data_IF_680227477442
#
_entry.id   IF_680227477442
#
_cell.length_a   1.000
_cell.length_b   1.000
_cell.length_c   1.000
_cell.angle_alpha   90.00
_cell.angle_beta   90.00
_cell.angle_gamma   90.00
#
_symmetry.space_group_name_H-M   'P 1'
#
loop_
_entity.id
_entity.type
_entity.pdbx_description
1 polymer ?
#
# COMPACT_ATOMS: atom_id res chain seq x y z
N UNK A 1 -42.41 14.94 -13.96
CA UNK A 1 -40.94 14.27 -12.90
C UNK A 1 -40.04 14.39 -13.02
N UNK A 2 -38.78 15.10 -13.07
CA UNK A 2 -37.61 15.76 -13.08
C UNK A 2 -37.26 14.60 -12.97
N UNK A 3 -36.05 14.22 -13.18
CA UNK A 3 -34.78 12.92 -12.96
C UNK A 3 -33.93 13.38 -11.94
N UNK A 4 -34.43 14.37 -11.46
CA UNK A 4 -33.78 15.22 -9.89
C UNK A 4 -33.77 14.54 -9.18
N UNK A 5 -34.30 13.25 -8.74
CA UNK A 5 -34.60 12.10 -7.27
C UNK A 5 -33.38 10.77 -8.06
N UNK A 6 -32.11 11.43 -8.23
CA UNK A 6 -31.21 10.22 -8.12
C UNK A 6 -31.32 10.07 -7.00
N UNK A 7 -31.45 8.96 -6.35
CA UNK A 7 -31.43 8.36 -5.04
C UNK A 7 -29.45 9.03 -4.50
N UNK A 8 -29.24 9.66 -4.22
CA UNK A 8 -27.53 10.42 -3.74
C UNK A 8 -27.48 8.71 -2.83
N UNK A 9 -26.51 8.04 -3.61
CA UNK A 9 -25.97 6.76 -2.75
C UNK A 9 -24.93 7.31 -1.48
N UNK A 10 -25.27 7.04 -0.52
CA UNK A 10 -24.93 6.78 0.71
C UNK A 10 -23.31 6.62 0.97
N UNK A 11 -22.10 7.96 1.21
CA UNK A 11 -21.25 7.89 1.29
C UNK A 11 -20.86 7.87 2.64
N UNK A 12 -19.33 7.10 2.98
CA UNK A 12 -18.90 7.41 4.18
C UNK A 12 -17.19 8.05 4.05
N UNK A 13 -16.78 8.51 4.88
CA UNK A 13 -15.00 8.78 5.45
C UNK A 13 -14.14 7.85 5.70
N UNK A 14 -13.37 6.92 5.05
CA UNK A 14 -12.90 5.72 5.58
C UNK A 14 -11.09 6.40 6.00
N UNK A 15 -10.59 6.84 7.02
CA UNK A 15 -9.14 7.34 7.04
C UNK A 15 -7.79 6.31 7.37
N UNK A 16 -7.31 5.68 6.62
CA UNK A 16 -6.35 5.10 6.70
C UNK A 16 -5.02 5.62 7.01
N UNK A 17 -4.83 5.51 8.51
CA UNK A 17 -3.40 6.29 8.12
C UNK A 17 -2.35 5.39 8.19
N UNK A 18 -0.71 5.98 8.30
CA UNK A 18 0.14 5.99 7.52
C UNK A 18 0.87 4.61 8.70
N UNK A 19 1.51 3.78 8.39
CA UNK A 19 1.96 3.00 9.11
C UNK A 19 0.96 1.36 9.22
N UNK A 20 -0.39 1.88 8.78
CA UNK A 20 -1.17 0.67 9.05
C UNK A 20 -1.07 -0.59 8.50
N UNK A 21 -0.92 -1.67 9.33
CA UNK A 21 -0.66 -3.03 8.55
C UNK A 21 -2.21 -3.50 7.49
N UNK A 22 -2.03 -4.59 6.58
CA UNK A 22 -2.85 -4.92 5.70
C UNK A 22 -4.48 -5.57 6.69
N UNK A 23 -3.99 -5.93 7.82
CA UNK A 23 -4.91 -6.63 8.87
C UNK A 23 -5.56 -5.70 9.78
N UNK A 24 -4.88 -4.35 10.08
CA UNK A 24 -5.51 -3.00 10.47
C UNK A 24 -6.30 -2.32 9.46
N UNK A 25 -5.68 -2.20 8.21
CA UNK A 25 -7.05 -1.64 7.27
C UNK A 25 -8.37 -2.47 7.09
N UNK A 26 -8.05 -3.49 7.25
CA UNK A 26 -9.15 -4.79 7.16
C UNK A 26 -10.68 -4.84 8.21
N UNK A 27 -9.37 -4.48 9.74
CA UNK A 27 -10.39 -4.15 10.54
C UNK A 27 -11.44 -2.44 10.80
N UNK A 28 -10.21 -1.92 10.40
CA UNK A 28 -11.27 -0.26 10.07
C UNK A 28 -12.55 -0.49 9.19
N UNK A 29 -12.26 -1.32 8.14
CA UNK A 29 -13.56 -1.24 7.03
C UNK A 29 -14.29 -2.06 7.64
N UNK A 30 -13.83 -3.32 8.56
CA UNK A 30 -14.92 -4.06 9.62
C UNK A 30 -15.82 -2.96 10.44
N UNK A 31 -14.89 -2.25 11.37
CA UNK A 31 -15.38 -1.11 11.94
C UNK A 31 -16.42 -0.11 11.60
N UNK A 32 -16.17 0.05 10.34
CA UNK A 32 -16.99 1.42 9.53
C UNK A 32 -17.96 0.67 9.31
N UNK A 33 -18.50 -0.73 9.38
CA UNK A 33 -19.59 -1.70 8.88
C UNK A 33 -19.79 -1.69 7.82
N UNK A 34 -18.48 -1.42 7.09
CA UNK A 34 -18.40 -2.26 5.43
C UNK A 34 -18.01 -3.28 4.81
N UNK A 35 -17.66 -3.97 5.46
CA UNK A 35 -17.20 -5.86 5.30
C UNK A 35 -17.34 -6.16 6.47
N UNK A 36 -18.06 -7.42 6.10
CA UNK A 36 -18.46 -8.64 7.48
C UNK A 36 -17.24 -8.69 8.50
N UNK A 37 -16.33 -9.12 8.05
CA UNK A 37 -14.87 -9.63 8.69
C UNK A 37 -13.68 -9.50 7.97
N UNK A 38 -12.61 -9.56 9.01
CA UNK A 38 -11.05 -9.10 8.74
C UNK A 38 -10.87 -10.20 7.30
N UNK A 39 -10.98 -11.22 7.25
CA UNK A 39 -10.69 -12.34 6.30
C UNK A 39 -11.43 -11.83 5.13
N UNK A 40 -12.34 -11.70 4.89
CA UNK A 40 -13.39 -11.46 3.71
C UNK A 40 -12.69 -10.23 3.06
N UNK A 41 -11.88 -9.11 3.70
CA UNK A 41 -11.73 -7.81 3.17
C UNK A 41 -10.26 -8.28 2.77
N UNK A 42 -8.90 -9.55 3.61
CA UNK A 42 -8.10 -9.90 3.78
C UNK A 42 -8.05 -10.99 2.16
N UNK A 43 -8.59 -11.91 2.11
CA UNK A 43 -8.95 -12.54 1.22
C UNK A 43 -9.31 -11.99 -0.16
N UNK A 44 -9.98 -11.53 -0.58
CA UNK A 44 -10.25 -10.13 -1.83
C UNK A 44 -8.87 -9.46 -1.86
N UNK A 45 -8.49 -9.08 -0.56
CA UNK A 45 -7.40 -7.80 -1.23
C UNK A 45 -6.06 -8.65 -1.70
N UNK A 46 -5.62 -9.80 -0.74
CA UNK A 46 -4.61 -11.20 -1.48
C UNK A 46 -4.89 -12.06 -2.96
N UNK A 47 -6.25 -11.71 -3.30
CA UNK A 47 -7.26 -12.54 -4.70
C UNK A 47 -6.70 -13.88 -4.12
N UNK A 48 -7.24 -14.29 -3.18
CA UNK A 48 -7.61 -15.46 -2.75
C UNK A 48 -8.82 -16.06 -2.83
N UNK A 49 -10.26 -15.22 -2.67
CA UNK A 49 -11.28 -15.47 -3.03
C UNK A 49 -11.88 -15.49 -4.38
N UNK A 50 -10.14 -15.35 -5.26
CA UNK A 50 -10.98 -15.68 -6.94
C UNK A 50 -11.16 -13.90 -7.49
N UNK A 51 -10.57 -13.22 -6.48
CA UNK A 51 -10.51 -11.37 -7.12
C UNK A 51 -9.29 -10.94 -7.81
N UNK A 52 -9.67 -10.20 -9.28
CA UNK A 52 -8.41 -10.42 -10.23
C UNK A 52 -7.65 -8.63 -9.75
N UNK A 53 -7.20 -8.38 -9.55
CA UNK A 53 -6.61 -7.26 -9.84
C UNK A 53 -5.51 -6.72 -11.04
N UNK A 54 -4.96 -7.62 -11.91
CA UNK A 54 -4.30 -7.65 -12.72
C UNK A 54 -4.29 -6.54 -13.93
N UNK A 55 -5.08 -5.57 -14.06
CA UNK A 55 -5.33 -4.48 -14.18
C UNK A 55 -4.64 -3.62 -13.96
N UNK A 56 -3.66 -3.72 -12.32
CA UNK A 56 -2.69 -2.70 -12.35
C UNK A 56 -1.42 -3.67 -12.32
N UNK A 57 -0.63 -2.85 -12.65
CA UNK A 57 1.10 -3.62 -13.43
C UNK A 57 1.39 -3.97 -11.98
N UNK A 58 1.35 -3.15 -10.79
CA UNK A 58 2.18 -3.87 -10.08
C UNK A 58 1.74 -4.89 -9.01
N UNK A 59 0.33 -5.21 -9.31
CA UNK A 59 -0.13 -6.16 -8.94
C UNK A 59 -0.03 -7.52 -9.90
N UNK A 60 0.91 -7.61 -10.87
CA UNK A 60 1.38 -8.57 -11.73
C UNK A 60 3.18 -8.54 -11.36
N UNK A 61 3.38 -8.00 -10.94
CA UNK A 61 4.78 -7.06 -10.42
C UNK A 61 5.53 -7.94 -8.91
N UNK A 62 4.52 -8.10 -7.73
CA UNK A 62 4.57 -8.69 -6.88
C UNK A 62 5.25 -10.08 -6.45
N UNK A 63 6.37 -10.39 -6.61
CA UNK A 63 6.87 -11.97 -6.24
C UNK A 63 5.88 -12.85 -5.55
N UNK A 64 5.32 -14.50 -5.85
CA UNK A 64 4.90 -15.17 -5.25
C UNK A 64 6.13 -16.19 -5.38
N UNK A 65 6.34 -15.77 -3.51
CA UNK A 65 7.67 -15.92 -3.05
C UNK A 65 7.16 -16.59 -2.02
N UNK A 66 6.32 -17.23 -1.37
CA UNK A 66 5.58 -17.93 -0.26
C UNK A 66 5.43 -16.71 0.40
N UNK A 67 5.05 -15.61 0.40
CA UNK A 67 4.40 -14.42 1.00
C UNK A 67 2.94 -14.97 1.88
N UNK A 68 2.94 -14.32 3.04
CA UNK A 68 1.63 -14.98 4.12
C UNK A 68 0.26 -14.28 3.28
N UNK A 69 1.20 -12.45 2.99
CA UNK A 69 0.15 -11.37 2.78
C UNK A 69 0.46 -10.58 1.48
N UNK A 70 0.40 -11.33 0.16
CA UNK A 70 0.26 -9.99 -1.14
C UNK A 70 -0.08 -9.05 -0.45
N UNK A 71 -1.07 -8.65 -0.56
CA UNK A 71 -1.47 -7.06 0.15
C UNK A 71 -1.04 -6.26 0.88
N UNK A 72 0.40 -6.42 1.41
CA UNK A 72 1.20 -5.64 2.65
C UNK A 72 1.66 -5.03 1.80
N UNK A 73 1.14 -3.14 2.15
CA UNK A 73 2.42 -2.37 1.62
C UNK A 73 1.62 -1.75 0.18
N UNK A 74 0.64 -2.85 -0.30
CA UNK A 74 0.04 -1.96 -1.50
C UNK A 74 -1.22 -1.28 -0.96
N UNK A 75 -1.92 -1.02 -0.12
CA UNK A 75 -3.03 -0.51 0.96
C UNK A 75 -2.49 1.01 1.25
N UNK A 76 -3.06 1.81 0.28
CA UNK A 76 -2.47 3.13 0.20
C UNK A 76 -3.31 4.19 1.11
N UNK A 77 -2.24 4.42 2.33
CA UNK A 77 -2.92 5.40 3.16
C UNK A 77 -3.32 6.38 3.10
N UNK A 78 -4.87 7.25 3.06
CA UNK A 78 -5.08 8.07 2.51
C UNK A 78 -6.64 7.70 2.96
N UNK A 79 -7.49 9.37 3.44
CA UNK A 79 -8.93 9.06 3.59
C UNK A 79 -9.55 9.26 2.68
N UNK A 80 -10.51 8.15 2.10
CA UNK A 80 -11.34 7.78 1.51
C UNK A 80 -12.81 7.91 1.67
N UNK A 81 -13.07 8.61 0.45
CA UNK A 81 -14.97 8.78 0.56
C UNK A 81 -15.15 7.77 -0.48
N UNK A 82 -16.17 6.32 0.12
CA UNK A 82 -16.91 5.56 -0.34
C UNK A 82 -18.24 5.33 -0.25
N UNK A 83 -18.81 4.59 -1.04
CA UNK A 83 -19.81 4.45 -1.25
C UNK A 83 -20.48 2.94 0.26
N UNK A 84 -21.56 3.20 0.75
CA UNK A 84 -21.93 2.38 1.91
C UNK A 84 -22.46 1.09 1.65
N UNK A 85 -22.90 0.94 0.20
CA UNK A 85 -23.53 -0.25 -0.19
C UNK A 85 -23.09 -1.22 -1.68
N UNK A 86 -21.57 -0.98 -1.51
CA UNK A 86 -20.45 -1.60 -2.27
C UNK A 86 -20.46 -3.15 -1.63
N UNK A 87 -19.65 -4.33 -2.27
CA UNK A 87 -18.57 -4.56 -2.31
C UNK A 87 -17.84 -4.97 -2.00
N UNK A 88 -16.31 -5.85 -1.05
CA UNK A 88 -15.64 -5.80 -0.34
C UNK A 88 -14.32 -5.33 -1.78
N UNK A 89 -14.71 -6.11 -3.08
CA UNK A 89 -13.93 -5.62 -4.04
C UNK A 89 -14.08 -4.22 -4.36
N UNK A 90 -14.93 -3.40 -4.40
CA UNK A 90 -15.10 -1.55 -4.74
C UNK A 90 -13.75 -1.31 -3.62
N UNK A 91 -14.25 -1.76 -1.92
CA UNK A 91 -12.73 -1.05 -1.39
C UNK A 91 -11.38 -1.35 -1.10
N UNK A 92 -11.21 -2.66 -1.94
CA UNK A 92 -9.78 -3.27 -2.07
C UNK A 92 -8.94 -2.55 -3.37
N UNK A 93 -10.38 -2.20 -4.37
CA UNK A 93 -10.06 -1.65 -5.93
C UNK A 93 -9.40 -0.31 -5.56
N UNK A 94 -10.57 0.30 -4.92
CA UNK A 94 -10.31 2.16 -4.88
C UNK A 94 -8.77 2.31 -3.76
N UNK A 95 -8.44 1.46 -3.35
CA UNK A 95 -7.07 1.70 -2.25
C UNK A 95 -6.16 1.41 -3.60
N UNK A 96 -6.34 0.33 -4.23
CA UNK A 96 -5.02 -0.08 -5.39
C UNK A 96 -4.82 0.64 -6.46
N UNK A 97 -6.22 1.68 -6.99
CA UNK A 97 -6.02 2.82 -7.98
C UNK A 97 -5.27 4.04 -7.48
N UNK A 98 -5.52 4.02 -6.21
CA UNK A 98 -4.97 5.02 -5.80
C UNK A 98 -3.53 4.58 -5.29
N UNK A 99 -3.35 3.76 -4.80
CA UNK A 99 -1.34 3.05 -4.56
C UNK A 99 -1.02 3.29 -6.16
N UNK A 100 -1.80 2.94 -7.26
CA UNK A 100 -0.98 2.92 -8.50
C UNK A 100 -1.10 4.47 -9.46
N UNK A 101 -1.81 5.34 -8.78
CA UNK A 101 -2.12 6.87 -9.10
C UNK A 101 -0.94 7.32 -8.61
N UNK A 102 -0.50 6.81 -7.12
CA UNK A 102 0.30 7.57 -6.19
C UNK A 102 2.04 6.90 -7.22
N UNK A 103 2.13 5.89 -7.20
CA UNK A 103 3.40 5.25 -7.71
C UNK A 103 3.72 5.07 -9.39
N UNK A 104 2.37 5.90 -9.82
CA UNK A 104 2.95 6.02 -11.51
C UNK A 104 3.98 6.92 -12.22
N UNK A 105 4.27 8.18 -11.02
CA UNK A 105 4.84 8.86 -11.31
C UNK A 105 6.61 8.36 -10.54
N UNK A 106 6.45 7.28 -10.11
CA UNK A 106 7.73 7.06 -9.51
C UNK A 106 8.27 5.80 -10.59
N UNK A 107 7.38 5.37 -10.99
CA UNK A 107 8.02 4.20 -11.85
C UNK A 107 9.12 3.95 -12.55
N UNK A 108 9.50 5.62 -13.52
CA UNK A 108 10.82 5.71 -14.58
C UNK A 108 11.57 6.12 -13.71
N UNK A 109 11.70 6.57 -12.02
CA UNK A 109 12.56 6.59 -11.44
C UNK A 109 13.58 5.12 -10.55
N UNK A 110 12.52 4.64 -10.08
CA UNK A 110 12.58 3.01 -10.01
C UNK A 110 13.60 2.37 -11.18
N UNK A 111 12.61 2.42 -12.39
CA UNK A 111 13.49 1.34 -13.60
C UNK A 111 14.69 2.23 -13.30
N UNK A 112 15.29 3.25 -13.87
CA UNK A 112 16.44 3.95 -13.77
C UNK A 112 17.24 3.44 -12.41
N UNK A 113 16.96 3.72 -11.63
CA UNK A 113 17.63 2.65 -10.27
C UNK A 113 17.88 1.37 -10.58
N UNK A 114 17.67 0.72 -11.48
CA UNK A 114 17.76 -1.08 -11.22
C UNK A 114 17.01 -1.49 -10.38
N UNK A 115 15.70 -1.01 -9.83
CA UNK A 115 15.25 -1.81 -8.61
C UNK A 115 14.04 -2.06 -9.16
N UNK A 116 13.26 -2.57 -8.16
CA UNK A 116 11.47 -3.06 -8.34
C UNK A 116 10.81 -2.11 -7.13
N UNK A 117 9.08 -1.99 -7.81
CA UNK A 117 8.66 -1.40 -6.82
C UNK A 117 8.41 -1.78 -5.96
N UNK A 118 8.66 -3.42 -6.33
CA UNK A 118 8.20 -4.07 -4.37
C UNK A 118 9.48 -3.81 -3.44
N UNK A 119 10.50 -3.58 -3.94
CA UNK A 119 11.63 -3.37 -3.33
C UNK A 119 11.82 -1.99 -2.71
N UNK A 120 11.10 -1.40 -3.49
CA UNK A 120 10.97 0.39 -2.94
C UNK A 120 10.15 0.38 -2.06
N UNK A 121 8.90 -0.81 -1.69
CA UNK A 121 7.83 -0.75 -1.12
C UNK A 121 8.61 -1.44 0.56
N UNK A 122 9.16 -2.16 0.17
CA UNK A 122 9.76 -2.88 1.57
C UNK A 122 10.45 -2.04 2.19
N UNK A 123 11.00 -1.15 1.11
CA UNK A 123 12.03 -0.04 2.04
C UNK A 123 11.30 0.64 3.10
N UNK A 124 10.37 1.27 2.13
CA UNK A 124 9.39 2.66 2.68
C UNK A 124 8.88 1.63 4.03
N UNK A 125 8.15 0.28 4.01
CA UNK A 125 7.79 -0.31 5.28
C UNK A 125 8.94 -0.72 6.34
N UNK A 126 10.22 -0.93 5.76
CA UNK A 126 11.41 -0.70 7.06
C UNK A 126 11.73 0.32 7.67
N UNK A 127 11.33 1.55 6.62
CA UNK A 127 12.01 2.52 7.19
C UNK A 127 10.97 3.02 8.18
N UNK A 128 9.39 2.67 8.22
CA UNK A 128 8.49 3.11 8.81
C UNK A 128 8.80 2.78 10.05
N UNK A 129 8.86 1.08 10.10
CA UNK A 129 8.94 0.42 11.74
C UNK A 129 9.96 1.03 12.30
N UNK A 130 11.24 0.99 11.72
CA UNK A 130 12.28 1.68 12.14
C UNK A 130 12.15 3.39 12.75
N UNK A 131 11.86 3.89 12.50
CA UNK A 131 11.27 5.31 12.94
C UNK A 131 10.43 5.85 13.99
N UNK A 132 10.35 4.89 13.95
CA UNK A 132 9.34 4.52 15.67
C UNK A 132 8.49 6.28 16.08
N UNK A 133 9.01 7.28 15.88
CA UNK A 133 8.55 8.56 16.18
C UNK A 133 8.59 9.32 14.79
N UNK A 134 7.72 9.84 14.54
CA UNK A 134 7.46 11.49 13.42
C UNK A 134 9.21 12.27 13.03
N UNK A 135 9.84 12.33 14.58
CA UNK A 135 10.50 13.27 14.62
C UNK A 135 11.90 12.70 13.97
N UNK A 136 11.96 11.12 13.13
CA UNK A 136 13.10 10.75 13.24
C UNK A 136 13.29 10.30 11.46
N UNK A 137 12.00 10.20 11.49
CA UNK A 137 11.19 9.35 9.79
C UNK A 137 12.48 10.13 8.84
N UNK A 138 12.80 11.58 8.81
CA UNK A 138 13.35 12.43 7.86
C UNK A 138 14.66 11.87 7.81
N UNK A 139 15.64 11.69 8.87
CA UNK A 139 16.93 10.93 9.23
C UNK A 139 17.27 10.17 8.68
N UNK A 140 16.06 8.73 9.42
CA UNK A 140 16.08 7.65 8.79
C UNK A 140 16.02 7.20 7.16
N UNK A 141 14.75 8.23 7.05
CA UNK A 141 14.93 8.48 5.01
C UNK A 141 15.99 8.53 4.45
N UNK A 142 16.67 9.93 4.53
CA UNK A 142 17.94 10.00 4.02
C UNK A 142 18.58 9.50 4.33
N UNK A 143 19.18 8.33 5.82
CA UNK A 143 20.34 7.57 5.40
C UNK A 143 19.80 6.86 4.74
N UNK A 144 18.70 5.75 4.34
CA UNK A 144 18.54 4.86 3.50
C UNK A 144 18.63 5.35 1.90
N UNK A 145 18.12 6.83 1.18
CA UNK A 145 18.29 7.30 0.40
C UNK A 145 19.72 7.63 -0.16
N UNK A 146 20.40 8.34 0.79
CA UNK A 146 22.02 8.30 0.11
C UNK A 146 22.62 6.54 0.44
N UNK A 147 22.00 5.88 1.21
CA UNK A 147 22.56 4.74 0.66
C UNK A 147 22.26 3.44 -0.78
N UNK A 148 20.84 3.75 -0.81
CA UNK A 148 20.55 3.48 -2.44
C UNK A 148 20.76 4.40 -3.77
N UNK A 149 21.50 5.77 -3.03
CA UNK A 149 22.52 6.67 -4.33
C UNK A 149 23.79 6.12 -4.47
N UNK A 150 24.62 5.58 -3.37
CA UNK A 150 25.64 5.37 -3.21
C UNK A 150 25.79 4.23 -4.36
N UNK A 151 27.13 4.85 -5.18
CA UNK A 151 27.58 4.25 -6.33
C UNK A 151 28.76 3.30 -5.47
N UNK A 152 28.87 3.16 -4.08
CA UNK A 152 29.95 2.27 -3.08
C UNK A 152 29.52 0.61 -3.36
N UNK A 153 30.75 0.32 -4.01
CA UNK A 153 30.11 -1.70 -3.90
C UNK A 153 30.17 -2.08 -3.05
N UNK A 154 30.42 -2.22 -1.56
CA UNK A 154 29.70 -2.71 -0.61
C UNK A 154 28.01 -2.31 -0.53
N UNK A 155 27.19 -1.54 -0.99
CA UNK A 155 26.01 -1.36 -1.36
C UNK A 155 25.37 -1.68 -2.53
N UNK A 156 25.83 -2.35 -3.21
CA UNK A 156 25.51 -3.11 -4.92
C UNK A 156 24.95 -4.16 -4.56
N UNK A 157 25.11 -4.66 -3.71
CA UNK A 157 24.21 -6.03 -3.30
C UNK A 157 22.37 -5.23 -2.34
N UNK A 158 22.23 -4.32 -2.60
CA UNK A 158 21.63 -3.51 -1.74
C UNK A 158 21.00 -4.37 -0.36
N UNK A 159 22.15 -4.74 0.91
CA UNK A 159 22.31 -5.02 2.01
C UNK A 159 21.60 -3.93 2.64
N UNK A 160 20.67 -3.54 3.37
CA UNK A 160 20.04 -2.83 4.04
C UNK A 160 20.37 -3.10 5.45
N UNK A 161 21.88 -3.10 5.75
CA UNK A 161 21.75 -3.47 7.64
C UNK A 161 21.29 -2.12 8.22
N UNK A 162 20.20 -2.11 9.24
CA UNK A 162 19.40 -1.04 10.00
C UNK A 162 20.75 -0.19 11.06
N UNK A 163 21.77 -0.89 11.49
CA UNK A 163 22.76 -0.31 12.35
C UNK A 163 24.05 0.24 12.13
N UNK A 164 23.77 0.48 10.12
CA UNK A 164 24.96 1.33 9.58
C UNK A 164 24.37 2.64 9.59
N UNK A 165 22.93 2.91 9.93
CA UNK A 165 22.47 4.26 10.12
C UNK A 165 22.73 4.86 11.25
N UNK A 166 23.09 4.04 12.57
CA UNK A 166 23.42 4.56 13.98
C UNK A 166 24.80 5.36 13.94
#
# INVERSE_FOLDING_TARGET
KTLSEAVRRATTNVTIPEGTTAVGVAQIFVDAGLVDDVDTFLNCANGTDGSDFSQYDFWNQIPDNGRLMKCEGYLYPETYNVYTDEDVYYYVDTMYSEFANKTAALADTIAARGTTLDDAVKLASFIQEEAGLESEDAKVSACFHNRLESDDPQWAEHKLESNACS
#
